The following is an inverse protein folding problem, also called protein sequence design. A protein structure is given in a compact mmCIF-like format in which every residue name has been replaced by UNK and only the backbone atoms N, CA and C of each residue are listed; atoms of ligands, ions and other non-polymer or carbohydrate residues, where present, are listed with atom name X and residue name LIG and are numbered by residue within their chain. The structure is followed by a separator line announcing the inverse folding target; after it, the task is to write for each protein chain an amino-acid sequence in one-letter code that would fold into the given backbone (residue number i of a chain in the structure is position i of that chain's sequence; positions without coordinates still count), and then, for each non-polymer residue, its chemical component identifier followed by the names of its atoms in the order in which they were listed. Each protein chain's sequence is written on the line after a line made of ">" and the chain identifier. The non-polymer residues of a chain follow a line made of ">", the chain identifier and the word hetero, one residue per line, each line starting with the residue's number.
data_IF_009121981079
#
_entry.id   IF_009121981079
#
_cell.length_a   1.000
_cell.length_b   1.000
_cell.length_c   1.000
_cell.angle_alpha   90.00
_cell.angle_beta   90.00
_cell.angle_gamma   90.00
#
_symmetry.space_group_name_H-M   'P 1'
#
loop_
_entity.id
_entity.type
_entity.pdbx_description
1 polymer ?
#
# COMPACT_ATOMS: atom_id res chain seq x y z
N UNK A 1 22.84 -26.71 13.58
CA UNK A 1 21.23 -26.17 14.32
C UNK A 1 20.90 -25.31 13.50
N UNK A 2 19.20 -25.32 13.29
CA UNK A 2 18.56 -23.93 12.32
C UNK A 2 17.95 -23.42 13.65
N UNK A 3 18.23 -21.99 13.79
CA UNK A 3 17.48 -21.16 14.66
C UNK A 3 16.26 -20.01 13.91
N UNK A 4 15.41 -20.25 14.45
CA UNK A 4 14.27 -18.95 13.73
C UNK A 4 14.16 -17.96 15.08
N UNK A 5 14.23 -16.96 14.83
CA UNK A 5 13.55 -15.87 16.01
C UNK A 5 13.08 -14.97 14.81
N UNK A 6 12.71 -14.74 15.90
CA UNK A 6 10.72 -14.09 15.46
C UNK A 6 10.88 -12.48 15.94
N UNK A 7 10.05 -11.69 15.57
CA UNK A 7 9.83 -10.30 15.97
C UNK A 7 9.23 -9.55 14.97
N UNK A 8 8.41 -7.95 15.92
CA UNK A 8 7.20 -7.64 15.10
C UNK A 8 8.41 -6.44 14.29
N UNK A 9 9.50 -6.52 14.24
CA UNK A 9 10.32 -6.07 12.92
C UNK A 9 11.79 -6.33 12.67
N UNK A 10 12.18 -6.96 11.95
CA UNK A 10 13.34 -7.63 11.00
C UNK A 10 14.20 -6.24 11.10
N UNK A 11 13.97 -5.33 10.81
CA UNK A 11 14.36 -4.34 10.81
C UNK A 11 15.53 -3.57 12.00
N UNK A 12 14.82 -4.00 13.48
CA UNK A 12 14.75 -3.52 14.60
C UNK A 12 15.55 -4.49 15.07
N UNK A 13 15.49 -5.98 14.73
CA UNK A 13 16.28 -7.32 15.18
C UNK A 13 17.33 -7.65 14.43
N UNK A 14 17.70 -7.34 13.11
CA UNK A 14 18.94 -6.95 12.77
C UNK A 14 19.86 -6.11 13.02
N UNK A 15 19.11 -4.99 13.04
CA UNK A 15 20.03 -4.01 14.28
C UNK A 15 20.52 -4.40 15.33
N UNK A 16 19.80 -4.92 16.18
CA UNK A 16 20.29 -5.42 17.50
C UNK A 16 21.13 -7.23 17.43
N UNK A 17 20.67 -7.94 16.37
CA UNK A 17 21.58 -9.00 16.46
C UNK A 17 22.51 -8.70 15.11
N UNK A 18 22.27 -7.96 14.11
CA UNK A 18 23.35 -7.98 13.07
C UNK A 18 24.65 -7.94 13.37
N UNK A 19 25.58 -6.97 14.37
CA UNK A 19 26.44 -6.79 14.91
C UNK A 19 27.15 -8.55 14.94
N UNK A 20 26.44 -9.38 15.67
CA UNK A 20 26.49 -10.85 15.76
C UNK A 20 26.23 -11.72 15.33
N UNK A 21 25.43 -11.76 14.16
CA UNK A 21 25.04 -12.45 13.38
C UNK A 21 25.48 -11.94 11.75
N UNK A 22 26.43 -11.02 11.22
CA UNK A 22 26.80 -10.76 10.20
C UNK A 22 26.56 -11.70 9.32
N UNK A 23 25.90 -11.58 7.91
CA UNK A 23 25.53 -12.46 6.94
C UNK A 23 25.18 -13.96 7.14
N UNK A 24 24.82 -13.99 8.14
CA UNK A 24 24.50 -15.54 9.02
C UNK A 24 23.06 -15.80 8.67
N UNK A 25 22.14 -14.94 8.48
CA UNK A 25 20.50 -15.09 8.53
C UNK A 25 20.31 -14.87 6.91
N UNK A 26 19.03 -15.11 6.88
CA UNK A 26 17.81 -14.95 6.00
C UNK A 26 16.38 -14.24 6.98
N UNK A 27 16.01 -12.99 6.21
CA UNK A 27 15.20 -12.44 6.62
C UNK A 27 14.13 -12.95 5.83
N UNK A 28 12.81 -13.28 6.54
CA UNK A 28 11.34 -13.82 6.14
C UNK A 28 10.36 -13.11 6.84
N UNK A 29 9.95 -12.34 6.12
CA UNK A 29 8.66 -10.89 6.35
C UNK A 29 7.71 -12.02 6.20
N UNK A 30 6.74 -12.00 7.31
CA UNK A 30 5.41 -12.84 7.46
C UNK A 30 4.71 -11.40 7.06
N UNK A 31 3.64 -11.20 6.51
CA UNK A 31 2.72 -10.10 6.02
C UNK A 31 1.03 -10.57 6.62
N UNK A 32 0.25 -9.78 6.18
CA UNK A 32 -1.05 -9.93 6.57
C UNK A 32 -1.48 -10.99 5.40
N UNK A 33 -2.14 -11.90 5.55
CA UNK A 33 -2.83 -12.42 4.49
C UNK A 33 -3.26 -11.96 3.15
N UNK A 34 -2.86 -12.44 1.96
CA UNK A 34 -3.25 -11.93 1.02
C UNK A 34 -4.42 -12.43 0.50
N UNK A 35 -5.15 -11.88 -0.94
CA UNK A 35 -6.89 -12.11 -0.86
C UNK A 35 -7.18 -13.94 -1.21
N UNK A 36 -5.69 -14.27 -1.93
CA UNK A 36 -5.82 -16.12 -1.72
C UNK A 36 -6.32 -16.61 -0.40
N UNK A 37 -5.26 -16.19 0.48
CA UNK A 37 -5.66 -16.72 1.84
C UNK A 37 -6.50 -16.58 2.74
N UNK A 38 -7.13 -15.11 2.42
CA UNK A 38 -8.10 -14.76 2.97
C UNK A 38 -9.27 -15.92 2.23
N UNK A 39 -9.38 -15.87 1.01
CA UNK A 39 -10.57 -16.95 0.59
C UNK A 39 -10.05 -18.17 1.40
N UNK A 40 -9.10 -19.32 1.33
CA UNK A 40 -8.70 -20.03 2.45
C UNK A 40 -9.14 -20.19 3.31
N UNK A 41 -9.04 -19.17 4.36
CA UNK A 41 -9.64 -18.63 5.27
C UNK A 41 -10.91 -18.89 5.48
N UNK A 42 -12.09 -18.85 4.56
CA UNK A 42 -13.60 -18.40 4.65
C UNK A 42 -13.36 -19.97 3.95
N UNK A 43 -12.71 -20.62 3.71
CA UNK A 43 -13.04 -22.11 3.37
C UNK A 43 -13.35 -21.81 1.60
N UNK A 44 -13.04 -20.93 1.12
CA UNK A 44 -13.38 -21.08 -0.30
C UNK A 44 -12.12 -21.37 -1.40
N UNK A 45 -12.00 -22.46 -1.70
CA UNK A 45 -11.18 -22.64 -2.44
C UNK A 45 -10.78 -22.71 -4.50
N UNK A 46 -10.07 -21.70 -4.83
CA UNK A 46 -10.14 -21.05 -5.88
C UNK A 46 -9.21 -21.64 -6.93
N UNK A 47 -9.24 -22.33 -7.93
CA UNK A 47 -9.02 -23.14 -9.17
C UNK A 47 -8.98 -22.16 -10.75
N UNK A 48 -8.26 -22.35 -11.21
CA UNK A 48 -8.02 -21.59 -12.81
C UNK A 48 -8.98 -21.54 -13.38
N UNK A 49 -9.93 -22.25 -13.52
CA UNK A 49 -11.00 -22.83 -13.96
C UNK A 49 -12.60 -22.20 -13.36
N UNK A 50 -12.56 -22.20 -12.21
CA UNK A 50 -13.39 -22.08 -11.42
C UNK A 50 -13.46 -20.34 -11.39
N UNK A 51 -12.57 -19.69 -11.46
CA UNK A 51 -12.76 -18.21 -11.74
C UNK A 51 -13.72 -17.74 -12.54
N UNK A 52 -13.70 -18.43 -13.86
CA UNK A 52 -14.60 -17.92 -14.41
C UNK A 52 -15.93 -18.24 -14.69
N UNK A 53 -16.85 -19.12 -13.76
CA UNK A 53 -17.88 -19.52 -13.81
C UNK A 53 -18.75 -18.36 -13.38
N UNK A 54 -19.63 -17.87 -13.49
CA UNK A 54 -20.56 -16.82 -12.75
C UNK A 54 -20.68 -17.17 -11.43
N UNK A 55 -21.41 -18.14 -11.37
CA UNK A 55 -21.65 -17.99 -9.60
C UNK A 55 -20.24 -18.28 -8.88
N UNK A 56 -19.25 -18.74 -8.81
CA UNK A 56 -17.88 -18.30 -8.20
C UNK A 56 -17.27 -16.69 -8.40
N UNK A 57 -17.91 -16.65 -9.20
CA UNK A 57 -17.32 -14.62 -9.59
C UNK A 57 -18.36 -13.94 -8.48
N UNK A 58 -19.38 -13.96 -8.20
CA UNK A 58 -20.62 -13.51 -7.54
C UNK A 58 -19.74 -13.86 -5.87
N UNK A 59 -19.68 -15.05 -5.73
CA UNK A 59 -19.10 -15.40 -4.15
C UNK A 59 -18.04 -14.60 -4.12
N UNK A 60 -16.52 -14.78 -5.39
CA UNK A 60 -15.46 -13.86 -4.94
C UNK A 60 -15.10 -12.91 -5.23
N UNK A 61 -16.34 -11.90 -5.88
CA UNK A 61 -16.71 -10.43 -5.43
C UNK A 61 -16.82 -10.23 -3.93
N UNK A 62 -18.12 -10.88 -3.23
CA UNK A 62 -19.12 -10.91 -2.25
C UNK A 62 -17.68 -10.34 -1.25
N UNK A 63 -16.45 -11.76 -1.37
CA UNK A 63 -15.23 -12.12 -0.04
C UNK A 63 -14.40 -10.76 -0.43
N UNK A 64 -14.49 -10.48 -2.19
CA UNK A 64 -13.49 -9.26 -1.89
C UNK A 64 -14.32 -7.97 -1.57
N UNK A 65 -14.83 -7.16 -1.31
CA UNK A 65 -15.80 -6.24 -0.85
C UNK A 65 -15.21 -6.37 0.58
N UNK A 66 -15.47 -7.71 1.38
CA UNK A 66 -14.93 -7.72 2.78
C UNK A 66 -13.34 -7.77 2.93
N UNK A 67 -12.83 -8.56 1.92
CA UNK A 67 -11.44 -8.77 2.21
C UNK A 67 -10.96 -6.52 1.95
N UNK A 68 -11.47 -5.87 0.97
CA UNK A 68 -11.25 -4.31 0.93
C UNK A 68 -11.12 -3.84 1.82
N UNK A 69 -11.97 -3.91 2.28
CA UNK A 69 -12.39 -3.11 4.17
C UNK A 69 -11.75 -3.89 5.50
N UNK A 70 -11.99 -4.82 5.45
CA UNK A 70 -11.32 -5.68 6.76
C UNK A 70 -10.11 -5.78 6.39
N UNK A 71 -9.09 -5.84 5.35
CA UNK A 71 -7.94 -6.11 5.43
C UNK A 71 -7.28 -7.28 5.41
N UNK A 72 -6.67 -8.18 5.80
CA UNK A 72 -5.84 -9.45 5.38
C UNK A 72 -4.96 -9.92 7.08
N UNK A 73 -5.36 -9.03 8.18
CA UNK A 73 -4.94 -9.17 9.59
C UNK A 73 -5.26 -10.31 10.62
N UNK A 74 -4.80 -11.34 10.23
CA UNK A 74 -5.06 -12.90 10.96
C UNK A 74 -5.93 -13.31 11.62
N UNK A 75 -5.74 -12.11 13.07
CA UNK A 75 -6.37 -12.49 14.03
C UNK A 75 -7.84 -11.76 14.49
N UNK A 76 -7.71 -10.54 13.32
CA UNK A 76 -8.95 -9.57 13.39
C UNK A 76 -9.84 -10.49 12.60
N UNK A 77 -9.42 -11.00 11.40
CA UNK A 77 -10.47 -11.73 10.12
C UNK A 77 -10.86 -13.48 11.43
N UNK A 78 -10.45 -13.90 12.10
CA UNK A 78 -10.83 -14.76 13.15
C UNK A 78 -11.74 -14.22 14.04
N UNK A 79 -11.40 -13.57 14.67
CA UNK A 79 -12.02 -13.00 16.24
C UNK A 79 -13.11 -12.03 15.96
N UNK A 80 -12.66 -11.01 14.66
CA UNK A 80 -13.65 -9.75 14.20
C UNK A 80 -13.55 -8.60 15.47
N UNK A 81 -12.63 -8.67 16.22
CA UNK A 81 -12.43 -7.75 17.30
C UNK A 81 -11.60 -6.69 16.91
N UNK A 82 -12.12 -5.68 16.53
CA UNK A 82 -11.58 -3.94 16.40
C UNK A 82 -10.66 -3.59 17.02
N UNK A 83 -10.49 -3.96 18.71
CA UNK A 83 -9.37 -3.39 19.60
C UNK A 83 -8.10 -4.67 19.15
N UNK A 84 -7.97 -5.64 18.44
CA UNK A 84 -6.71 -5.98 18.73
C UNK A 84 -6.38 -5.19 17.60
N UNK A 85 -6.37 -4.38 16.09
CA UNK A 85 -6.21 -3.72 15.67
C UNK A 85 -5.54 -2.71 16.28
N UNK A 86 -6.66 -1.55 17.22
CA UNK A 86 -6.22 -0.73 18.28
C UNK A 86 -5.14 -1.31 19.24
N UNK A 87 -4.61 -1.98 19.64
CA UNK A 87 -3.66 -2.78 20.31
C UNK A 87 -2.25 -2.73 19.47
N UNK A 88 -2.31 -3.51 18.21
CA UNK A 88 -1.15 -3.99 17.85
C UNK A 88 -0.84 -2.24 17.73
N UNK A 89 -1.60 -1.27 16.99
CA UNK A 89 -1.00 0.06 16.45
C UNK A 89 -0.37 0.53 17.89
N UNK A 90 -0.97 0.27 18.86
CA UNK A 90 -0.22 1.66 20.18
C UNK A 90 0.75 0.67 20.56
N UNK A 91 0.87 -0.55 20.51
CA UNK A 91 1.75 -1.21 20.85
C UNK A 91 3.21 -1.06 19.92
N UNK A 92 3.09 -0.98 18.42
CA UNK A 92 3.89 -0.25 17.46
C UNK A 92 4.32 1.47 17.81
N UNK A 93 3.53 2.41 18.19
CA UNK A 93 3.62 3.36 18.35
C UNK A 93 4.79 3.42 20.13
N UNK A 94 4.04 2.39 20.94
CA UNK A 94 5.10 2.80 22.28
C UNK A 94 6.31 2.02 22.47
N UNK A 95 5.69 1.10 22.10
CA UNK A 95 7.22 -0.01 22.34
C UNK A 95 7.99 -0.09 21.20
N UNK A 96 7.42 -0.35 20.05
CA UNK A 96 8.28 -0.55 19.02
C UNK A 96 9.03 0.85 18.75
N UNK A 97 8.37 2.08 18.93
CA UNK A 97 8.60 3.57 18.31
C UNK A 97 9.24 4.15 19.74
N UNK A 98 8.65 4.95 20.40
CA UNK A 98 8.56 6.04 21.40
C UNK A 98 9.57 5.17 22.74
N UNK A 99 9.59 4.18 22.90
CA UNK A 99 10.87 3.64 23.94
C UNK A 99 12.22 3.40 22.90
N UNK A 100 11.72 2.61 22.02
CA UNK A 100 13.25 2.83 21.66
C UNK A 100 14.04 3.31 20.66
N UNK A 101 12.85 4.52 20.21
CA UNK A 101 14.08 5.78 19.87
C UNK A 101 13.70 6.78 20.52
N UNK A 102 13.66 6.80 21.96
CA UNK A 102 13.50 7.60 23.36
C UNK A 102 12.83 9.48 23.09
N UNK A 103 11.50 8.99 22.44
CA UNK A 103 10.45 9.84 21.77
C UNK A 103 10.20 10.64 22.78
N UNK A 104 10.38 11.51 23.55
CA UNK A 104 9.86 12.32 24.97
C UNK A 104 8.43 12.35 24.54
N UNK A 105 7.89 13.00 23.63
CA UNK A 105 6.46 13.62 23.22
C UNK A 105 5.69 12.51 22.54
N UNK A 106 5.04 11.74 22.76
CA UNK A 106 4.25 10.60 21.94
C UNK A 106 2.92 10.84 21.77
N UNK A 107 2.65 12.41 22.64
CA UNK A 107 1.14 12.66 21.65
C UNK A 107 1.91 13.30 20.56
N UNK A 108 2.62 13.86 20.37
CA UNK A 108 2.98 14.58 18.56
C UNK A 108 2.98 13.48 18.16
N UNK A 109 3.60 12.32 18.42
CA UNK A 109 3.79 11.35 17.37
C UNK A 109 2.36 10.83 16.94
N UNK A 110 1.62 10.28 17.76
CA UNK A 110 0.05 10.15 17.49
C UNK A 110 -0.90 10.80 16.81
N UNK A 111 -0.74 12.47 17.03
CA UNK A 111 -1.32 13.42 15.88
C UNK A 111 -0.41 13.01 14.45
N UNK A 112 0.88 12.97 14.12
CA UNK A 112 1.21 13.16 13.25
C UNK A 112 0.71 11.62 12.45
N UNK A 113 0.72 10.34 12.97
CA UNK A 113 0.48 9.07 12.41
C UNK A 113 -1.07 9.46 11.98
N UNK A 114 -1.86 9.76 12.68
CA UNK A 114 -3.67 9.62 12.98
C UNK A 114 -3.34 11.06 11.75
N UNK A 115 -2.86 12.12 11.64
CA UNK A 115 -2.81 12.80 10.17
C UNK A 115 -2.48 12.08 8.83
N UNK A 116 -1.26 11.06 9.54
CA UNK A 116 -1.14 10.35 7.90
C UNK A 116 -1.99 9.26 7.42
N UNK A 117 -2.91 8.45 8.46
CA UNK A 117 -3.51 7.39 8.00
C UNK A 117 -4.87 7.81 7.35
N UNK A 118 -5.09 9.00 8.13
CA UNK A 118 -6.49 10.03 7.81
C UNK A 118 -6.41 10.65 6.17
N UNK A 119 -4.59 10.67 5.91
CA UNK A 119 -4.88 11.08 4.34
C UNK A 119 -3.73 10.18 3.88
N UNK A 120 -4.08 8.63 3.79
CA UNK A 120 -3.44 7.50 3.44
C UNK A 120 -3.66 7.81 1.83
N UNK A 121 -2.55 7.30 0.82
CA UNK A 121 -2.79 7.29 -0.44
C UNK A 121 -3.05 8.89 -1.13
N UNK A 122 -2.93 10.21 -0.47
CA UNK A 122 -3.08 11.16 -0.80
C UNK A 122 -1.37 11.71 -0.51
N UNK A 123 -1.48 12.83 -1.75
CA UNK A 123 -0.01 13.35 -1.76
C UNK A 123 0.65 14.35 -0.68
N UNK A 124 1.59 14.22 -0.23
CA UNK A 124 1.74 15.33 0.88
C UNK A 124 3.27 15.48 0.71
N UNK A 125 3.20 16.76 1.09
CA UNK A 125 5.06 17.40 1.55
C UNK A 125 4.94 17.19 3.35
N UNK A 126 6.68 17.52 3.41
CA UNK A 126 6.65 17.73 5.24
C UNK A 126 6.56 18.75 4.94
N UNK A 127 6.54 19.61 4.35
CA UNK A 127 6.45 21.48 5.01
C UNK A 127 4.33 21.15 5.25
N UNK A 128 3.89 20.71 4.03
CA UNK A 128 2.06 20.44 4.53
C UNK A 128 2.18 20.06 5.74
N UNK A 129 2.77 18.85 6.83
CA UNK A 129 2.56 18.20 7.46
C UNK A 129 2.59 19.02 8.61
N UNK A 130 4.34 20.39 8.72
CA UNK A 130 4.37 20.66 9.54
C UNK A 130 3.12 22.14 9.84
N UNK A 131 2.69 22.37 8.96
CA UNK A 131 1.79 23.11 9.08
C UNK A 131 0.27 22.88 9.56
N UNK A 132 0.12 21.53 9.29
CA UNK A 132 -1.27 20.90 10.28
C UNK A 132 -0.78 20.41 11.53
N UNK A 133 0.42 20.06 11.82
CA UNK A 133 1.17 19.50 13.49
C UNK A 133 1.68 20.70 14.06
N UNK A 134 1.99 20.12 15.37
CA UNK A 134 2.51 21.19 16.61
C UNK A 134 4.20 20.91 16.07
N UNK A 135 4.68 19.77 15.07
CA UNK A 135 6.02 19.99 14.54
C UNK A 135 6.65 21.05 14.04
N UNK A 136 7.48 21.34 14.94
CA UNK A 136 8.51 22.50 14.28
C UNK A 136 9.64 22.50 13.43
N UNK A 137 9.94 21.18 13.24
CA UNK A 137 10.99 20.74 12.81
C UNK A 137 10.91 19.94 11.65
N UNK A 138 11.21 20.09 10.59
CA UNK A 138 10.66 18.87 8.80
C UNK A 138 11.75 17.93 9.41
N UNK A 139 12.72 17.84 9.75
CA UNK A 139 13.57 17.00 10.63
C UNK A 139 12.86 15.48 11.15
N UNK A 140 12.58 16.15 12.56
CA UNK A 140 11.73 15.54 13.17
C UNK A 140 9.94 14.70 12.34
N UNK A 141 9.53 15.61 11.61
CA UNK A 141 8.59 14.88 10.98
C UNK A 141 9.01 13.47 9.87
N UNK A 142 10.03 13.76 9.61
CA UNK A 142 10.95 13.11 8.45
C UNK A 142 11.61 11.84 9.23
N UNK A 143 12.25 11.64 10.85
CA UNK A 143 12.43 10.74 11.86
C UNK A 143 11.57 10.03 12.13
N UNK A 144 10.02 10.51 12.54
CA UNK A 144 8.86 10.29 13.22
C UNK A 144 8.25 9.10 11.80
N UNK A 145 8.37 9.63 10.57
CA UNK A 145 7.99 8.60 9.46
C UNK A 145 8.90 7.70 9.14
N UNK A 146 10.37 7.54 9.07
CA UNK A 146 10.98 6.69 8.77
C UNK A 146 11.20 5.58 10.10
N UNK A 147 10.79 5.87 11.27
CA UNK A 147 10.41 5.12 12.66
C UNK A 147 8.95 4.20 11.87
N UNK A 148 7.99 4.89 11.63
CA UNK A 148 7.01 4.16 11.19
C UNK A 148 6.68 3.12 9.96
N UNK A 149 8.00 3.49 8.64
CA UNK A 149 8.20 2.64 7.98
C UNK A 149 9.38 1.08 8.58
N UNK A 150 9.79 1.55 9.46
CA UNK A 150 10.42 0.55 10.32
C UNK A 150 10.01 -0.39 11.03
N UNK A 151 8.45 -0.30 11.01
CA UNK A 151 8.47 -1.34 11.63
C UNK A 151 7.39 -2.19 10.95
N UNK A 152 7.51 -1.98 9.46
CA UNK A 152 6.50 -2.31 8.61
C UNK A 152 5.03 -1.38 8.55
N UNK A 153 4.80 -0.85 9.67
CA UNK A 153 3.59 -0.42 9.54
C UNK A 153 2.51 0.47 8.17
N UNK A 154 3.49 1.10 7.85
CA UNK A 154 3.37 2.15 6.92
C UNK A 154 4.66 2.05 5.77
N UNK A 155 4.34 2.78 4.92
CA UNK A 155 4.91 2.72 3.81
C UNK A 155 5.13 4.07 3.11
N UNK A 156 5.62 4.88 2.62
CA UNK A 156 5.78 6.17 1.58
C UNK A 156 6.68 5.85 0.51
N UNK A 157 6.02 5.93 -0.54
CA UNK A 157 6.62 6.37 -1.97
C UNK A 157 6.99 7.60 -2.44
N UNK A 158 7.97 8.03 -3.55
CA UNK A 158 8.09 9.25 -4.28
C UNK A 158 7.78 9.00 -5.39
N UNK A 159 7.48 10.37 -5.73
CA UNK A 159 7.71 11.00 -7.11
C UNK A 159 8.53 10.79 -7.80
N UNK A 160 8.18 9.76 -9.04
CA UNK A 160 9.50 9.36 -9.87
C UNK A 160 9.97 10.32 -10.48
N UNK A 161 11.25 10.96 -10.57
CA UNK A 161 12.45 11.25 -11.17
C UNK A 161 13.70 10.58 -11.60
N UNK A 162 14.32 10.87 -12.57
CA UNK A 162 15.58 10.73 -12.91
C UNK A 162 16.56 11.14 -12.19
N UNK A 163 16.31 12.23 -11.44
CA UNK A 163 17.65 12.98 -10.22
C UNK A 163 17.08 12.51 -8.75
N UNK A 164 17.99 11.64 -8.31
CA UNK A 164 17.48 11.11 -6.98
C UNK A 164 17.47 12.58 -6.26
N UNK A 165 17.70 13.43 -6.03
CA UNK A 165 18.02 14.64 -5.35
C UNK A 165 16.46 15.41 -5.55
N UNK A 166 15.73 15.49 -6.44
CA UNK A 166 13.92 15.68 -6.79
C UNK A 166 13.36 14.07 -6.21
N UNK A 167 13.35 13.29 -6.17
CA UNK A 167 12.77 12.26 -5.99
C UNK A 167 12.75 12.28 -4.17
N UNK A 168 13.70 13.25 -3.52
CA UNK A 168 14.23 13.31 -2.32
C UNK A 168 13.16 14.20 -1.55
N UNK A 169 13.05 15.60 -2.84
CA UNK A 169 12.41 17.00 -2.15
C UNK A 169 10.52 17.03 -2.18
N UNK A 170 10.62 16.02 -3.68
CA UNK A 170 9.07 15.81 -4.21
C UNK A 170 8.33 15.20 -3.19
N UNK A 171 6.92 15.74 -3.59
CA UNK A 171 5.80 14.96 -2.25
C UNK A 171 6.09 13.49 -2.16
N UNK A 172 5.20 13.07 -1.44
CA UNK A 172 5.09 11.56 -1.25
C UNK A 172 3.93 10.92 -1.08
N UNK A 173 3.51 9.79 -1.56
CA UNK A 173 2.33 9.41 -0.89
C UNK A 173 2.80 8.25 0.27
N UNK A 174 1.43 8.41 1.18
CA UNK A 174 1.53 7.49 2.28
C UNK A 174 0.70 6.35 1.91
N UNK A 175 1.16 4.87 2.24
CA UNK A 175 0.47 4.19 2.40
C UNK A 175 0.69 3.02 3.60
N UNK A 176 -0.91 2.54 4.13
CA UNK A 176 -0.58 1.40 5.27
C UNK A 176 -0.93 0.53 4.96
N UNK A 177 0.05 -0.54 5.98
CA UNK A 177 0.22 -1.85 5.66
C UNK A 177 -0.74 -2.90 5.27
N UNK A 178 -2.39 -2.19 6.13
CA UNK A 178 -3.15 -3.12 5.73
C UNK A 178 -4.92 -2.40 5.89
N UNK A 179 -5.79 -2.36 4.93
CA UNK A 179 -6.77 -1.74 5.35
C UNK A 179 -7.71 -1.93 6.39
N UNK A 180 -7.19 -3.20 7.00
CA UNK A 180 -8.27 -3.37 8.77
C UNK A 180 -7.45 -1.93 9.29
N UNK A 181 -6.50 -1.64 9.26
CA UNK A 181 -6.15 -0.72 10.14
C UNK A 181 -6.62 0.88 9.95
N UNK A 182 -6.91 0.86 8.49
CA UNK A 182 -7.47 2.16 8.11
C UNK A 182 -9.09 2.31 8.84
N UNK A 183 -9.28 0.98 8.58
CA UNK A 183 -10.83 0.94 8.72
C UNK A 183 -11.21 1.18 10.32
N UNK A 184 -10.32 1.20 11.51
CA UNK A 184 -10.54 0.96 12.35
C UNK A 184 -9.97 2.46 13.22
N UNK A 185 -8.96 2.83 12.86
CA UNK A 185 -7.83 4.03 13.04
C UNK A 185 -8.46 5.50 12.53
N UNK A 186 -8.87 5.26 11.58
CA UNK A 186 -9.42 6.72 10.79
C UNK A 186 -10.85 7.26 10.87
N UNK A 187 -10.78 8.37 10.82
CA UNK A 187 -11.81 9.06 11.53
C UNK A 187 -12.84 10.14 10.49
N UNK A 188 -12.60 9.35 9.13
CA UNK A 188 -13.21 9.69 8.63
C UNK A 188 -14.51 9.04 8.15
N UNK A 189 -15.38 10.11 8.39
CA UNK A 189 -17.05 9.45 8.58
C UNK A 189 -17.55 8.79 7.22
N UNK A 190 -16.69 8.95 6.00
CA UNK A 190 -17.18 8.78 4.66
C UNK A 190 -15.93 7.49 4.12
N UNK A 191 -16.04 6.49 3.81
CA UNK A 191 -14.92 5.52 3.56
C UNK A 191 -14.58 6.11 1.69
N UNK A 192 -13.73 6.39 1.64
CA UNK A 192 -13.21 6.62 -0.07
C UNK A 192 -13.03 5.40 -0.20
N UNK A 193 -13.36 4.22 -1.30
CA UNK A 193 -13.49 2.67 -1.20
C UNK A 193 -12.13 3.14 -2.47
N UNK A 194 -12.33 4.06 -3.25
CA UNK A 194 -10.81 4.04 -3.97
C UNK A 194 -9.67 4.64 -3.74
N UNK A 195 -9.69 5.01 -2.42
CA UNK A 195 -8.16 5.33 -1.83
C UNK A 195 -7.82 3.63 -1.06
N UNK A 196 -8.84 3.31 -0.62
CA UNK A 196 -8.48 1.35 0.33
C UNK A 196 -8.02 0.79 -1.10
N UNK A 197 -8.91 0.74 -2.17
CA UNK A 197 -8.12 0.32 -3.30
C UNK A 197 -7.40 0.33 -3.69
N UNK A 198 -6.56 1.61 -3.93
CA UNK A 198 -5.22 2.09 -4.06
C UNK A 198 -4.38 1.67 -3.11
N UNK A 199 -4.69 1.73 -1.73
CA UNK A 199 -3.63 0.90 -0.68
C UNK A 199 -3.83 -0.60 -0.81
N UNK A 200 -4.74 -1.13 -0.66
CA UNK A 200 -4.55 -2.22 -1.14
C UNK A 200 -3.54 -2.92 -2.69
N UNK A 201 -4.35 -2.37 -3.85
CA UNK A 201 -2.98 -2.68 -5.01
C UNK A 201 -1.59 -2.21 -4.47
N UNK A 202 -1.46 -0.73 -3.84
CA UNK A 202 0.00 -1.13 -3.22
C UNK A 202 0.74 -1.51 -2.51
N UNK A 203 0.03 -2.15 -1.76
CA UNK A 203 0.62 -3.61 -0.65
C UNK A 203 0.67 -4.49 -1.44
N UNK A 204 0.02 -5.17 -2.33
CA UNK A 204 0.34 -6.09 -3.48
C UNK A 204 2.17 -5.67 -4.27
N UNK A 205 1.83 -4.68 -4.87
CA UNK A 205 2.94 -4.38 -5.60
C UNK A 205 4.00 -4.18 -4.90
N UNK A 206 4.50 -3.64 -3.74
CA UNK A 206 5.61 -3.21 -2.89
C UNK A 206 5.79 -4.07 -2.48
N UNK A 207 5.76 -5.46 -2.35
CA UNK A 207 6.12 -7.67 -1.76
C UNK A 207 7.18 -7.63 -3.13
N UNK A 208 7.11 -7.21 -3.98
CA UNK A 208 8.20 -7.68 -5.03
C UNK A 208 8.61 -6.19 -5.85
N UNK A 209 8.33 -5.08 -5.68
CA UNK A 209 8.66 -4.46 -6.84
C UNK A 209 8.96 -3.10 -6.26
N UNK A 210 10.24 -2.31 -6.88
CA UNK A 210 10.14 -0.57 -6.38
C UNK A 210 9.18 0.05 -7.25
N UNK A 211 8.42 0.69 -6.06
CA UNK A 211 7.35 1.19 -6.66
C UNK A 211 7.32 2.97 -6.56
N UNK A 212 6.94 4.03 -7.46
CA UNK A 212 6.84 4.76 -7.51
C UNK A 212 5.37 5.02 -7.54
N UNK A 213 5.02 6.75 -7.41
CA UNK A 213 3.81 7.34 -8.33
C UNK A 213 4.67 8.54 -9.59
N UNK A 214 3.89 8.49 -10.66
CA UNK A 214 4.40 9.74 -11.51
C UNK A 214 3.11 10.97 -11.30
N UNK A 215 3.54 12.27 -11.55
CA UNK A 215 2.68 13.63 -11.92
C UNK A 215 3.37 14.00 -12.10
N UNK A 216 2.83 14.40 -13.64
CA UNK A 216 3.16 15.81 -14.94
C UNK A 216 2.21 16.50 -14.42
N UNK A 217 1.63 16.38 -15.89
CA UNK A 217 0.41 17.47 -16.24
C UNK A 217 -0.97 16.38 -15.25
N UNK A 218 -1.12 15.25 -15.37
CA UNK A 218 -1.74 14.26 -14.81
C UNK A 218 -1.41 13.45 -13.67
N UNK A 219 -1.61 13.09 -12.60
CA UNK A 219 -1.17 11.57 -11.87
C UNK A 219 -1.48 10.53 -12.36
N UNK A 220 0.04 9.29 -12.48
CA UNK A 220 -0.89 8.17 -12.66
C UNK A 220 -0.44 7.44 -11.01
N UNK A 221 -1.33 6.25 -10.34
CA UNK A 221 -0.76 6.07 -9.24
C UNK A 221 0.60 5.28 -9.31
N UNK A 222 1.32 4.75 -10.02
CA UNK A 222 2.27 3.64 -9.74
C UNK A 222 2.98 3.59 -11.17
N UNK A 223 3.98 3.37 -10.89
CA UNK A 223 4.99 3.17 -11.88
C UNK A 223 5.84 2.29 -11.14
N UNK A 224 6.10 1.27 -12.18
CA UNK A 224 6.86 -0.28 -11.38
C UNK A 224 8.69 -0.32 -11.89
N UNK A 225 9.33 -0.13 -11.32
CA UNK A 225 10.92 -0.10 -11.45
C UNK A 225 11.02 -1.61 -11.63
N UNK A 226 12.39 -1.73 -11.95
CA UNK A 226 12.74 -3.07 -12.77
C UNK A 226 14.28 -3.14 -13.67
N UNK A 227 15.12 -3.50 -12.10
CA UNK A 227 16.65 -3.21 -13.21
C UNK A 227 17.01 -1.86 -13.75
N UNK A 228 16.57 -0.21 -13.23
CA UNK A 228 16.61 0.75 -13.34
C UNK A 228 15.73 1.03 -14.78
N UNK A 229 14.95 0.70 -14.82
CA UNK A 229 14.39 0.61 -16.09
C UNK A 229 12.33 0.57 -15.47
N UNK A 230 11.75 1.38 -15.71
CA UNK A 230 10.36 1.86 -15.58
C UNK A 230 9.52 0.57 -16.61
N UNK A 231 9.22 -0.42 -16.04
CA UNK A 231 8.58 -1.97 -16.82
C UNK A 231 6.65 -1.71 -16.99
N UNK A 232 6.15 -1.26 -16.03
CA UNK A 232 4.76 -0.72 -16.27
C UNK A 232 4.57 0.26 -15.18
N UNK A 233 2.97 0.88 -15.88
CA UNK A 233 2.23 1.61 -15.40
C UNK A 233 0.89 1.40 -15.04
N UNK A 234 0.37 1.68 -14.10
CA UNK A 234 -0.72 1.08 -13.25
C UNK A 234 -1.74 2.32 -12.82
N UNK A 235 -2.94 2.64 -12.92
CA UNK A 235 -3.79 3.33 -12.49
C UNK A 235 -4.63 2.98 -11.72
N UNK A 236 -5.13 3.28 -10.68
CA UNK A 236 -5.89 2.68 -9.90
C UNK A 236 -7.30 3.20 -9.66
N UNK A 237 -9.09 2.82 -10.40
CA UNK A 237 -9.65 3.93 -9.80
C UNK A 237 -10.76 2.84 -9.79
N UNK A 238 -12.14 2.62 -8.80
CA UNK A 238 -13.19 2.47 -8.29
C UNK A 238 -14.07 1.57 -9.13
N UNK A 239 -14.75 3.02 -9.41
CA UNK A 239 -15.54 2.98 -10.59
C UNK A 239 -14.89 3.66 -11.69
N UNK A 240 -14.87 2.93 -13.13
CA UNK A 240 -14.66 3.76 -14.43
C UNK A 240 -16.20 4.30 -15.59
N UNK A 241 -16.37 5.62 -14.53
CA UNK A 241 -17.76 5.97 -15.30
C UNK A 241 -17.45 7.37 -16.81
N UNK A 242 -18.18 8.10 -17.30
CA UNK A 242 -17.72 9.08 -17.93
C UNK A 242 -17.53 10.28 -17.55
N UNK A 243 -18.00 10.31 -16.32
CA UNK A 243 -17.60 11.53 -15.95
C UNK A 243 -16.04 11.56 -15.31
N UNK A 244 -15.25 10.48 -14.83
CA UNK A 244 -14.18 10.23 -14.47
C UNK A 244 -12.69 9.48 -15.54
N UNK A 245 -13.62 8.75 -16.54
CA UNK A 245 -12.66 8.45 -17.59
C UNK A 245 -11.73 9.03 -17.86
N UNK A 246 -11.80 10.31 -18.54
CA UNK A 246 -10.91 10.94 -19.06
C UNK A 246 -9.73 11.19 -18.30
N UNK A 247 -10.23 11.40 -17.22
CA UNK A 247 -9.04 11.93 -15.99
C UNK A 247 -7.73 10.91 -15.86
N UNK A 248 -8.74 9.72 -15.81
CA UNK A 248 -7.96 8.10 -14.95
C UNK A 248 -7.13 8.15 -16.37
N UNK A 249 -7.68 8.11 -16.75
CA UNK A 249 -7.15 7.12 -19.03
C UNK A 249 -6.21 8.38 -19.10
N UNK A 250 -6.19 9.91 -19.20
CA UNK A 250 -5.25 10.27 -19.12
C UNK A 250 -3.63 10.39 -18.39
N UNK A 251 -3.76 10.36 -17.45
CA UNK A 251 -2.79 10.02 -16.23
C UNK A 251 -2.19 8.94 -16.59
N UNK A 252 -2.62 7.72 -16.58
CA UNK A 252 -2.01 6.64 -17.09
C UNK A 252 -1.33 6.65 -18.61
N UNK A 253 -2.09 7.10 -19.49
CA UNK A 253 -1.59 7.82 -21.21
C UNK A 253 -0.05 8.74 -21.18
N UNK A 254 -0.43 9.70 -20.08
CA UNK A 254 0.62 10.66 -20.22
C UNK A 254 2.22 9.70 -19.19
N UNK A 255 1.55 8.99 -18.65
CA UNK A 255 2.84 8.30 -18.05
C UNK A 255 3.50 7.14 -18.80
N UNK A 256 2.46 6.15 -20.01
CA UNK A 256 2.79 5.54 -21.20
C UNK A 256 3.68 6.52 -21.73
N UNK A 257 3.14 7.54 -22.32
CA UNK A 257 4.21 8.11 -23.69
C UNK A 257 5.11 8.66 -22.98
N UNK A 258 5.59 9.20 -21.70
CA UNK A 258 6.65 9.76 -21.27
C UNK A 258 7.79 8.42 -20.78
N UNK A 259 7.61 7.44 -20.65
CA UNK A 259 7.95 6.04 -19.90
C UNK A 259 8.15 4.77 -21.83
N UNK A 260 7.74 5.36 -22.51
CA UNK A 260 7.88 5.62 -24.02
C UNK A 260 7.06 3.74 -24.10
N UNK A 261 5.78 3.19 -23.01
CA UNK A 261 5.48 2.03 -23.18
C UNK A 261 3.95 1.33 -23.67
N UNK A 262 3.80 0.99 -24.51
CA UNK A 262 2.64 0.33 -25.52
C UNK A 262 1.77 -0.15 -24.45
N UNK A 263 2.32 -0.29 -23.24
CA UNK A 263 0.79 -1.05 -22.45
C UNK A 263 0.57 -0.89 -21.31
N UNK A 264 -0.45 -0.08 -20.34
CA UNK A 264 -0.99 0.44 -19.48
C UNK A 264 -2.08 -0.71 -18.80
N UNK A 265 -2.13 -0.56 -17.28
CA UNK A 265 -2.71 -1.24 -16.44
C UNK A 265 -4.11 -0.12 -15.73
N UNK A 266 -4.98 -0.48 -16.09
CA UNK A 266 -6.25 0.29 -15.24
C UNK A 266 -6.88 -0.96 -14.28
N UNK A 267 -6.54 -0.54 -13.22
CA UNK A 267 -7.23 -1.60 -12.28
C UNK A 267 -8.34 -1.15 -11.49
N UNK A 268 -10.01 -1.63 -11.53
CA UNK A 268 -10.96 -1.35 -10.76
C UNK A 268 -11.70 -2.37 -9.93
N UNK A 269 -12.80 -2.35 -9.51
CA UNK A 269 -13.01 -3.33 -8.32
C UNK A 269 -14.19 -4.10 -9.15
N UNK A 270 -14.40 -3.85 -10.11
CA UNK A 270 -15.31 -4.88 -11.04
C UNK A 270 -15.26 -5.10 -12.29
N UNK A 271 -15.01 -3.72 -13.11
CA UNK A 271 -15.07 -3.76 -14.85
C UNK A 271 -13.95 -4.44 -15.43
N UNK A 272 -13.83 -5.08 -16.46
CA UNK A 272 -13.29 -5.45 -17.49
C UNK A 272 -13.55 -4.95 -18.69
N UNK A 273 -12.34 -4.27 -19.45
CA UNK A 273 -12.31 -4.04 -20.48
C UNK A 273 -10.62 -3.93 -21.44
N UNK A 274 -10.58 -3.28 -22.25
CA UNK A 274 -9.70 -3.12 -23.22
C UNK A 274 -9.65 -2.17 -24.09
N UNK A 275 -8.83 -1.07 -24.39
CA UNK A 275 -9.13 -0.18 -25.39
C UNK A 275 -7.83 0.57 -25.88
N UNK A 276 -8.00 1.41 -27.13
CA UNK A 276 -6.54 1.41 -27.64
C UNK A 276 -6.61 3.35 -27.84
N UNK A 277 -5.78 3.81 -27.34
CA UNK A 277 -5.54 5.53 -27.31
C UNK A 277 -4.64 5.79 -28.13
N UNK A 278 -4.22 6.75 -28.90
CA UNK A 278 -3.36 6.74 -29.76
C UNK A 278 -2.15 5.94 -29.58
N UNK A 279 -2.41 4.70 -30.06
CA UNK A 279 -1.69 3.06 -30.58
C UNK A 279 -0.83 2.75 -29.14
N UNK A 280 -1.90 3.43 -28.01
CA UNK A 280 -1.71 2.07 -26.47
C UNK A 280 -2.63 1.39 -26.01
N UNK A 281 -2.19 -0.05 -25.44
CA UNK A 281 -3.59 -0.56 -25.12
C UNK A 281 -3.41 -0.51 -23.71
N UNK A 282 -4.83 0.06 -23.48
CA UNK A 282 -5.05 0.14 -21.86
C UNK A 282 -5.98 -1.06 -21.22
N UNK A 283 -5.44 -2.17 -20.33
CA UNK A 283 -6.23 -3.21 -20.44
C UNK A 283 -7.06 -2.60 -18.79
N UNK A 284 -8.38 -2.44 -18.87
CA UNK A 284 -8.99 -2.66 -17.54
C UNK A 284 -9.24 -4.13 -16.77
N UNK A 285 -8.58 -4.37 -15.62
CA UNK A 285 -9.02 -5.31 -14.99
C UNK A 285 -9.78 -5.29 -13.56
N UNK A 286 -10.04 -6.02 -12.72
CA UNK A 286 -10.87 -5.74 -11.42
C UNK A 286 -9.86 -6.28 -10.82
N UNK A 287 -9.64 -5.63 -9.37
CA UNK A 287 -8.25 -6.18 -8.20
C UNK A 287 -8.90 -7.36 -7.94
N UNK A 288 -9.57 -8.12 -7.78
CA UNK A 288 -9.86 -9.56 -6.95
C UNK A 288 -9.46 -10.44 -8.33
N UNK A 289 -9.83 -9.69 -9.46
CA UNK A 289 -8.96 -11.00 -10.51
C UNK A 289 -7.35 -10.86 -10.54
N UNK A 290 -7.14 -9.48 -10.55
CA UNK A 290 -5.65 -9.06 -10.50
C UNK A 290 -4.64 -9.67 -9.02
N UNK A 291 -5.31 -9.89 -8.45
CA UNK A 291 -4.65 -10.56 -6.92
C UNK A 291 -4.93 -11.87 -7.50
N UNK A 292 -5.32 -12.55 -7.91
CA UNK A 292 -5.83 -13.92 -8.29
C UNK A 292 -4.87 -14.66 -9.27
N UNK A 293 -4.34 -13.38 -10.46
CA UNK A 293 -3.78 -14.06 -11.42
C UNK A 293 -2.17 -13.55 -11.11
N UNK A 294 -1.71 -12.87 -10.34
CA UNK A 294 -0.16 -12.46 -10.10
C UNK A 294 0.06 -13.64 -9.20
N UNK A 295 1.16 -14.28 -9.31
CA UNK A 295 2.00 -15.28 -8.81
C UNK A 295 2.09 -14.52 -7.49
N UNK A 296 1.79 -14.14 -6.01
CA UNK A 296 2.37 -13.92 -5.16
C UNK A 296 3.31 -14.45 -4.59
#
# INVERSE_FOLDING_TARGET
>A
FKFFITGSSATLLSKELGTKLTGRHVDIVVRPFSFLEFLELKGFEVNKESIYKTETKVEIKKYFEEYLIKGGMPEYLIYNDTELLTRVYEDTIIKDIAVRYKVDNVAILRQLYSYLINNFANRFSYNSIKRVTNIKSVNTIKKFISYLEETYFAKTINKFDYSYKKQIINDKKFYVLDNGFIEVLSKKVAKDHGWLLENLVFNCLNNNHEVFYYSGKKECDFLIVKNKEIKQVIQVCYELNAENREREVEGLTEAMKKFKLKKGLLLTNSQEDEFIIEGKIIKVIPVWKWLLEEKQ
#
